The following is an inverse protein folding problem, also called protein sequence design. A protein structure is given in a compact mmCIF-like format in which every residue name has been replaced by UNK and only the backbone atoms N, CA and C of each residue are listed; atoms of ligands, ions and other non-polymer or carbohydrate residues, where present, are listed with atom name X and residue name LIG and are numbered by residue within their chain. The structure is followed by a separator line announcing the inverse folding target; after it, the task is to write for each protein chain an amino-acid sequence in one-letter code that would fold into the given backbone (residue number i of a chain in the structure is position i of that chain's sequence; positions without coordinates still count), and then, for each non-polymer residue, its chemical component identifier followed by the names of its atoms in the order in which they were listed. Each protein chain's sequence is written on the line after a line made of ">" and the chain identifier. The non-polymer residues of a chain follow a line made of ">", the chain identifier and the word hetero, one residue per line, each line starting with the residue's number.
data_IF_610147122630
#
_entry.id   IF_610147122630
#
_cell.length_a   1.000
_cell.length_b   1.000
_cell.length_c   1.000
_cell.angle_alpha   90.00
_cell.angle_beta   90.00
_cell.angle_gamma   90.00
#
_symmetry.space_group_name_H-M   'P 1'
#
loop_
_entity.id
_entity.type
_entity.pdbx_description
1 polymer ?
#
# COMPACT_ATOMS: atom_id res chain seq x y z
N UNK A 1 5.21 11.42 5.37
CA UNK A 1 4.68 10.15 3.65
C UNK A 1 5.91 9.89 3.84
N UNK A 2 6.12 8.24 3.86
CA UNK A 2 7.03 7.36 3.41
C UNK A 2 7.09 7.32 1.89
N UNK A 3 8.30 7.56 1.34
CA UNK A 3 8.63 7.27 -0.33
C UNK A 3 9.91 6.41 -0.52
N UNK A 4 10.04 6.22 -1.53
CA UNK A 4 11.00 5.23 -2.03
C UNK A 4 12.10 6.25 -2.19
N UNK A 5 13.45 5.35 -1.75
CA UNK A 5 14.87 6.51 -1.59
C UNK A 5 14.62 7.03 -3.04
N UNK A 6 15.84 8.51 -2.57
CA UNK A 6 15.61 9.47 -3.94
C UNK A 6 14.53 10.24 -4.10
N UNK A 7 13.27 9.82 -3.60
CA UNK A 7 12.03 9.95 -4.44
C UNK A 7 11.68 11.59 -3.88
N UNK A 8 12.08 11.79 -2.59
CA UNK A 8 11.80 12.99 -1.71
C UNK A 8 13.33 13.79 -1.05
N UNK A 9 13.06 15.38 -1.36
CA UNK A 9 14.37 15.88 -0.76
C UNK A 9 14.39 15.84 0.64
N UNK A 10 15.75 16.23 1.02
CA UNK A 10 15.68 16.21 2.95
C UNK A 10 15.50 14.83 3.37
N UNK A 11 15.76 13.62 2.80
CA UNK A 11 14.59 12.65 3.27
C UNK A 11 16.00 12.27 4.41
N UNK A 12 15.02 11.05 5.75
CA UNK A 12 16.51 10.32 6.39
C UNK A 12 15.83 9.08 5.81
N UNK A 13 16.77 8.27 5.28
CA UNK A 13 16.53 6.58 4.70
C UNK A 13 16.83 5.71 6.01
N UNK A 14 15.93 4.65 6.20
CA UNK A 14 16.00 3.20 6.69
C UNK A 14 16.76 2.47 6.05
N UNK A 15 16.95 1.22 6.31
CA UNK A 15 17.43 0.38 6.27
C UNK A 15 16.68 -0.92 5.06
N UNK A 16 17.58 -1.10 4.16
CA UNK A 16 17.04 -2.11 2.81
C UNK A 16 16.23 -2.85 3.89
N UNK A 17 15.31 -3.07 2.80
CA UNK A 17 14.17 -4.11 3.05
C UNK A 17 13.65 -5.04 1.95
N UNK A 18 13.65 -6.29 1.57
CA UNK A 18 13.21 -7.09 0.72
C UNK A 18 12.01 -7.01 0.06
N UNK A 19 11.61 -6.58 -1.44
CA UNK A 19 10.78 -7.07 -1.84
C UNK A 19 10.53 -7.73 -2.10
N UNK A 20 9.31 -9.06 -2.11
CA UNK A 20 8.38 -9.60 -2.05
C UNK A 20 7.75 -9.86 -4.00
N UNK A 21 8.21 -8.94 -4.49
CA UNK A 21 7.70 -9.08 -5.74
C UNK A 21 9.06 -8.67 -6.84
N UNK A 22 9.27 -8.95 -7.85
CA UNK A 22 10.03 -8.25 -8.76
C UNK A 22 9.86 -6.47 -8.98
N UNK A 23 10.15 -5.76 -8.30
CA UNK A 23 9.77 -4.53 -8.53
C UNK A 23 10.77 -3.53 -9.78
N UNK A 24 10.80 -2.42 -9.38
CA UNK A 24 11.67 -1.57 -10.76
C UNK A 24 13.28 -1.82 -10.56
N UNK A 25 13.64 -2.79 -9.29
CA UNK A 25 15.19 -2.81 -9.50
C UNK A 25 15.62 -4.23 -9.39
N UNK A 26 16.41 -4.90 -10.43
CA UNK A 26 17.15 -5.77 -10.60
C UNK A 26 17.52 -6.30 -9.23
N UNK A 27 17.78 -6.06 -8.44
CA UNK A 27 18.44 -6.60 -6.84
C UNK A 27 16.99 -6.79 -5.50
N UNK A 28 16.06 -6.19 -6.39
CA UNK A 28 14.82 -6.96 -5.50
C UNK A 28 15.09 -6.20 -3.64
N UNK A 29 15.70 -5.18 -3.40
CA UNK A 29 15.58 -4.65 -2.34
C UNK A 29 15.02 -2.83 -2.49
N UNK A 30 13.99 -2.79 -1.66
CA UNK A 30 14.14 -1.14 -1.56
C UNK A 30 14.14 -0.55 0.20
N UNK A 31 15.11 0.85 0.03
CA UNK A 31 14.79 1.86 0.91
C UNK A 31 13.62 2.57 1.12
N UNK A 32 12.77 2.68 2.25
CA UNK A 32 11.96 3.78 2.87
C UNK A 32 12.76 5.19 3.36
N UNK A 33 11.95 6.17 2.87
CA UNK A 33 12.71 7.28 3.32
C UNK A 33 11.38 8.24 3.57
N UNK A 34 12.10 9.37 5.04
CA UNK A 34 10.60 10.16 5.14
C UNK A 34 11.69 11.56 5.42
N UNK A 35 10.70 12.59 5.99
CA UNK A 35 11.35 14.36 5.43
C UNK A 35 12.36 14.35 6.90
N UNK A 36 13.03 14.78 7.53
CA UNK A 36 13.84 14.69 8.32
C UNK A 36 12.96 16.25 9.55
N UNK A 37 12.95 15.21 10.44
CA UNK A 37 12.04 15.98 11.55
C UNK A 37 10.90 15.73 11.35
N UNK A 38 10.03 14.59 10.26
CA UNK A 38 8.43 14.37 10.05
C UNK A 38 8.08 13.49 11.75
N UNK A 39 9.53 12.76 12.02
CA UNK A 39 8.99 12.05 13.37
C UNK A 39 9.91 12.60 13.85
N UNK A 40 9.53 12.61 15.43
CA UNK A 40 10.30 13.06 16.73
C UNK A 40 10.30 11.92 17.52
N UNK A 41 11.40 12.30 18.35
CA UNK A 41 11.35 10.91 19.84
C UNK A 41 10.18 11.10 20.79
N UNK A 42 9.59 9.85 20.87
CA UNK A 42 7.94 10.08 21.38
C UNK A 42 6.98 10.45 20.81
N UNK A 43 6.98 10.29 19.39
CA UNK A 43 6.25 10.47 19.05
C UNK A 43 5.62 9.36 18.64
N UNK A 44 4.06 9.50 18.65
CA UNK A 44 3.15 8.09 18.54
C UNK A 44 2.52 8.31 17.08
N UNK A 45 3.00 7.50 16.49
CA UNK A 45 2.72 7.26 15.30
C UNK A 45 1.18 6.27 14.42
N UNK A 46 0.81 6.46 13.44
CA UNK A 46 -0.19 5.68 12.86
C UNK A 46 0.12 5.72 11.44
N UNK A 47 0.68 4.32 11.01
CA UNK A 47 0.77 3.78 9.32
C UNK A 47 -0.16 3.38 8.70
N UNK A 48 -0.59 4.24 7.79
CA UNK A 48 -1.93 4.44 6.83
C UNK A 48 -1.33 3.88 4.99
N UNK A 49 -1.85 3.26 5.04
CA UNK A 49 -1.51 2.48 3.54
C UNK A 49 -2.86 2.51 2.66
N UNK A 50 -3.46 2.08 1.52
CA UNK A 50 -4.55 1.79 0.42
C UNK A 50 -4.68 0.48 0.69
N UNK A 51 -3.71 -0.52 0.28
CA UNK A 51 -3.78 -2.12 0.17
C UNK A 51 -2.39 -2.06 0.77
N UNK A 52 -2.58 -2.87 2.14
CA UNK A 52 -1.81 -4.24 2.42
C UNK A 52 -1.43 -5.65 1.52
N UNK A 53 -0.80 -5.82 1.38
CA UNK A 53 -0.36 -7.21 1.03
C UNK A 53 0.22 -8.41 1.82
N UNK A 54 1.55 -8.04 1.86
CA UNK A 54 2.30 -9.22 2.14
C UNK A 54 3.02 -8.02 3.68
N UNK A 55 3.17 -7.23 3.82
CA UNK A 55 3.20 -6.09 5.40
C UNK A 55 4.88 -5.78 4.85
N UNK A 56 5.54 -5.60 3.64
CA UNK A 56 7.11 -5.78 3.98
C UNK A 56 6.79 -4.14 3.97
N UNK A 57 5.99 -2.84 3.17
CA UNK A 57 6.16 -1.28 3.17
C UNK A 57 5.81 -1.14 4.95
N UNK A 58 4.69 -1.83 4.99
CA UNK A 58 4.54 -1.14 6.82
C UNK A 58 5.45 -1.33 8.02
N UNK A 59 6.06 -2.82 7.50
CA UNK A 59 7.54 -3.00 8.42
C UNK A 59 8.72 -2.27 8.50
N UNK A 60 9.00 -1.89 7.46
CA UNK A 60 10.27 -0.92 7.15
C UNK A 60 9.46 0.50 7.84
N UNK A 61 8.37 0.67 7.73
CA UNK A 61 8.08 2.01 8.15
C UNK A 61 8.49 1.64 9.62
N UNK A 62 7.56 0.56 10.17
CA UNK A 62 8.25 0.59 11.73
C UNK A 62 9.27 0.70 11.99
N UNK A 63 10.05 -0.27 11.33
CA UNK A 63 11.78 -0.17 12.27
C UNK A 63 12.18 1.42 11.42
N UNK A 64 11.69 2.57 10.45
CA UNK A 64 12.06 3.64 10.45
C UNK A 64 11.83 4.74 11.41
N UNK A 65 10.39 4.07 11.87
CA UNK A 65 9.53 5.32 12.83
C UNK A 65 10.43 4.55 14.05
N UNK A 66 10.63 3.90 14.70
CA UNK A 66 11.32 3.63 15.56
C UNK A 66 12.90 3.65 15.70
N UNK A 67 13.53 3.85 14.48
CA UNK A 67 14.99 4.15 14.34
C UNK A 67 14.89 5.95 14.71
N UNK A 68 13.53 7.03 14.05
CA UNK A 68 13.91 8.22 14.80
C UNK A 68 13.54 8.28 16.27
N UNK A 69 13.09 7.31 16.74
CA UNK A 69 13.03 7.39 18.08
C UNK A 69 11.24 7.51 18.57
N UNK A 70 10.27 7.42 17.42
CA UNK A 70 9.14 7.53 17.82
C UNK A 70 8.50 6.02 17.70
N UNK A 71 7.54 5.57 17.83
CA UNK A 71 6.73 4.47 18.00
C UNK A 71 5.59 4.48 17.14
N UNK A 72 5.45 3.11 16.71
CA UNK A 72 3.90 3.02 15.33
C UNK A 72 3.16 2.38 16.91
N UNK A 73 2.25 3.18 16.65
CA UNK A 73 0.71 2.28 17.71
C UNK A 73 0.15 0.90 16.80
N UNK A 74 -0.54 1.51 15.70
CA UNK A 74 -0.93 0.71 14.96
C UNK A 74 -0.75 0.60 13.58
N UNK A 75 -1.12 -0.33 12.58
CA UNK A 75 -1.22 0.02 10.90
C UNK A 75 -2.75 -0.16 11.03
N UNK A 76 -2.97 0.82 9.57
CA UNK A 76 -4.75 0.72 9.15
C UNK A 76 -4.27 0.78 7.72
N UNK A 77 -4.69 0.26 6.92
CA UNK A 77 -5.08 0.03 5.36
C UNK A 77 -6.82 0.37 4.90
N UNK A 78 -6.93 0.42 3.37
CA UNK A 78 -8.38 0.59 3.09
C UNK A 78 -8.70 -1.46 2.80
N UNK A 79 -7.69 -1.64 2.12
CA UNK A 79 -8.02 -2.91 1.95
C UNK A 79 -6.75 -3.73 2.54
N UNK A 80 -6.61 -4.56 3.31
CA UNK A 80 -6.11 -6.00 3.76
C UNK A 80 -6.19 -7.03 2.75
N UNK A 81 -5.33 -7.56 2.27
CA UNK A 81 -4.80 -9.06 1.76
C UNK A 81 -4.65 -9.95 2.44
N UNK A 82 -5.63 -10.60 3.26
CA UNK A 82 -5.11 -11.26 4.88
C UNK A 82 -4.56 -12.79 4.51
N UNK A 83 -4.88 -13.18 3.08
CA UNK A 83 -4.17 -14.46 2.55
C UNK A 83 -2.57 -14.45 2.62
N UNK A 84 -2.08 -13.13 2.43
CA UNK A 84 -0.63 -13.00 2.24
C UNK A 84 0.10 -12.75 3.76
N UNK A 85 -0.82 -12.50 4.64
CA UNK A 85 -0.68 -12.74 6.40
C UNK A 85 0.48 -11.57 6.77
N UNK A 86 0.31 -10.44 6.31
CA UNK A 86 0.90 -8.94 6.91
C UNK A 86 0.89 -8.92 8.26
N UNK A 87 -0.44 -9.41 8.95
CA UNK A 87 -0.43 -9.28 10.68
C UNK A 87 0.33 -10.15 10.97
N UNK A 88 0.09 -11.28 10.61
CA UNK A 88 1.28 -12.12 11.14
C UNK A 88 2.35 -11.94 11.31
N UNK A 89 3.01 -11.45 9.97
CA UNK A 89 4.11 -11.06 9.56
C UNK A 89 5.01 -10.03 10.87
N UNK A 90 4.03 -9.02 11.24
CA UNK A 90 4.58 -7.81 11.97
C UNK A 90 3.99 -8.36 13.14
N UNK A 91 3.35 -9.14 13.64
CA UNK A 91 3.52 -9.73 15.04
C UNK A 91 4.62 -10.37 15.20
N UNK A 92 4.93 -11.24 14.15
CA UNK A 92 6.69 -11.98 14.68
C UNK A 92 7.70 -11.16 15.27
N UNK A 93 7.34 -9.58 14.78
CA UNK A 93 8.47 -8.69 15.13
C UNK A 93 8.56 -7.88 16.26
N UNK A 94 7.20 -7.49 15.96
CA UNK A 94 6.18 -6.67 16.74
C UNK A 94 5.14 -6.47 17.42
N UNK A 95 4.75 -7.58 18.57
CA UNK A 95 3.65 -8.50 18.65
C UNK A 95 2.75 -7.39 19.25
N UNK A 96 2.99 -6.19 19.56
CA UNK A 96 1.98 -5.25 20.00
C UNK A 96 1.61 -4.45 19.10
N UNK A 97 2.17 -4.52 17.80
CA UNK A 97 1.16 -3.43 16.73
C UNK A 97 0.56 -4.51 15.57
N UNK A 98 -1.11 -3.60 16.04
CA UNK A 98 -2.03 -4.15 15.02
C UNK A 98 -2.36 -4.11 13.92
N UNK A 99 -3.02 -4.46 13.02
CA UNK A 99 -3.17 -4.05 11.22
C UNK A 99 -4.33 -4.28 11.41
N UNK A 100 -5.31 -3.43 10.78
CA UNK A 100 -6.47 -3.03 10.83
C UNK A 100 -7.36 -2.74 9.00
N UNK A 101 -7.83 -3.49 8.64
CA UNK A 101 -8.20 -3.45 7.28
C UNK A 101 -9.52 -3.39 7.38
N UNK A 102 -9.71 -1.85 6.68
CA UNK A 102 -11.28 -1.40 7.04
C UNK A 102 -12.34 -2.14 5.81
N UNK A 103 -11.82 -2.53 4.95
CA UNK A 103 -12.75 -3.47 4.02
C UNK A 103 -11.86 -5.19 3.76
N UNK A 104 -12.76 -5.97 3.74
CA UNK A 104 -12.12 -7.11 3.59
C UNK A 104 -12.11 -7.86 1.95
N UNK A 105 -10.87 -8.14 1.61
CA UNK A 105 -10.51 -8.97 0.26
C UNK A 105 -12.00 -9.95 -0.17
N UNK A 106 -12.50 -10.21 0.82
CA UNK A 106 -13.73 -11.14 0.08
C UNK A 106 -14.54 -10.35 -0.55
N UNK A 107 -14.55 -9.08 -0.15
CA UNK A 107 -15.85 -8.23 -1.00
C UNK A 107 -15.61 -7.98 -2.41
N UNK A 108 -14.12 -8.20 -2.62
CA UNK A 108 -13.45 -7.89 -4.45
C UNK A 108 -13.75 -9.02 -5.05
N UNK A 109 -14.65 -9.52 -5.00
CA UNK A 109 -15.40 -10.41 -6.29
C UNK A 109 -15.56 -9.67 -7.50
N UNK A 110 -15.91 -11.05 -8.88
CA UNK A 110 -15.50 -10.40 -10.07
C UNK A 110 -17.15 -10.71 -10.74
N UNK A 111 -17.98 -10.50 -9.95
CA UNK A 111 -19.43 -10.37 -10.03
C UNK A 111 -19.82 -8.99 -11.00
N UNK A 112 -19.32 -7.90 -10.99
CA UNK A 112 -19.03 -6.97 -11.79
C UNK A 112 -18.22 -7.31 -12.81
N UNK A 113 -17.61 -8.26 -13.32
CA UNK A 113 -17.07 -8.30 -14.70
C UNK A 113 -18.41 -8.71 -15.44
N UNK A 114 -19.18 -8.98 -15.28
CA UNK A 114 -20.08 -9.32 -16.70
C UNK A 114 -20.90 -7.90 -16.74
N UNK A 115 -20.94 -7.15 -15.94
CA UNK A 115 -22.15 -5.81 -16.19
C UNK A 115 -20.88 -4.93 -16.74
N UNK A 116 -19.92 -4.69 -16.65
CA UNK A 116 -18.88 -3.89 -17.23
C UNK A 116 -18.73 -4.40 -18.95
N UNK A 117 -18.97 -5.78 -19.14
CA UNK A 117 -18.75 -6.40 -20.56
C UNK A 117 -19.67 -5.73 -21.16
N UNK A 118 -21.18 -5.78 -20.88
CA UNK A 118 -22.77 -5.19 -20.93
C UNK A 118 -22.47 -4.01 -21.06
N UNK A 119 -22.40 -2.85 -20.43
CA UNK A 119 -22.19 -1.72 -20.26
C UNK A 119 -21.12 -0.85 -21.60
N UNK A 120 -19.78 -1.49 -21.35
CA UNK A 120 -18.91 -1.81 -22.82
C UNK A 120 -19.66 -2.24 -24.04
N UNK A 121 -20.06 -3.21 -23.91
CA UNK A 121 -21.22 -3.60 -25.22
C UNK A 121 -22.19 -2.56 -25.80
N UNK A 122 -23.04 -2.38 -24.72
CA UNK A 122 -23.95 -1.01 -25.16
C UNK A 122 -23.23 0.28 -25.65
N UNK A 123 -22.16 0.41 -24.69
CA UNK A 123 -21.49 2.02 -25.56
C UNK A 123 -21.16 1.67 -26.72
N UNK A 124 -20.56 0.41 -27.65
CA UNK A 124 -20.02 0.43 -28.60
C UNK A 124 -21.08 0.02 -29.47
N UNK A 125 -22.38 -0.20 -29.04
CA UNK A 125 -23.90 0.00 -30.22
C UNK A 125 -24.37 1.22 -30.24
N UNK A 126 -24.10 2.25 -29.34
CA UNK A 126 -24.71 3.37 -29.44
C UNK A 126 -24.39 4.46 -30.48
N UNK A 127 -22.92 3.76 -31.04
CA UNK A 127 -22.51 4.54 -32.31
C UNK A 127 -22.88 4.34 -33.42
N UNK A 128 -24.21 4.66 -33.93
CA UNK A 128 -25.23 4.26 -35.25
C UNK A 128 -24.58 5.71 -35.82
N UNK A 129 -24.07 5.17 -37.48
CA UNK A 129 -23.44 6.10 -38.20
C UNK A 129 -24.67 7.78 -38.45
N UNK A 130 -24.08 9.00 -38.38
CA UNK A 130 -24.68 9.76 -39.29
C UNK A 130 -25.75 10.11 -40.09
N UNK A 131 -26.77 9.76 -40.07
CA UNK A 131 -27.79 9.92 -41.15
C UNK A 131 -27.62 11.15 -42.03
N UNK A 132 -27.05 11.04 -43.34
CA UNK A 132 -26.89 11.88 -44.44
C UNK A 132 -27.93 12.52 -44.46
N UNK A 133 -28.83 13.21 -44.35
CA UNK A 133 -29.52 14.06 -44.84
C UNK A 133 -29.27 15.11 -45.87
N UNK A 134 -29.99 14.84 -47.41
CA UNK A 134 -29.65 15.29 -49.09
C UNK A 134 -30.58 16.59 -48.63
#
# INVERSE_FOLDING_TARGET
>A
MLRKAGKMPNAITGSEYKKEYEGDNAAGGDTLGIQRGAVKPGDRVLLVDDLVATGGTLLAGIELVKQLGGSVVECACMVELQALGAANRIAEQHPEIAVWGLISEQILTRDGEAELQADAADAAAGQGEPTQEL
#
